data_IF_178351661521
#
_entry.id   IF_178351661521
#
_cell.length_a   1.000
_cell.length_b   1.000
_cell.length_c   1.000
_cell.angle_alpha   90.00
_cell.angle_beta   90.00
_cell.angle_gamma   90.00
#
_symmetry.space_group_name_H-M   'P 1'
#
loop_
_entity.id
_entity.type
_entity.pdbx_description
1 polymer ?
#
# COMPACT_ATOMS: atom_id res chain seq x y z
N UNK A 1 19.63 7.39 7.74
CA UNK A 1 18.23 7.26 6.99
C UNK A 1 16.78 7.65 7.59
N UNK A 2 16.45 8.14 6.92
CA UNK A 2 14.75 8.08 7.38
C UNK A 2 13.84 7.27 7.56
N UNK A 3 13.44 6.12 8.23
CA UNK A 3 12.75 5.25 8.35
C UNK A 3 11.17 6.13 7.89
N UNK A 4 10.72 4.98 7.21
CA UNK A 4 9.31 5.91 6.43
C UNK A 4 8.19 5.13 7.57
N UNK A 5 7.39 5.90 8.00
CA UNK A 5 6.35 6.10 9.41
C UNK A 5 4.87 5.64 8.90
N UNK A 6 4.22 4.86 9.86
CA UNK A 6 2.88 4.92 9.23
C UNK A 6 1.84 6.42 9.26
N UNK A 7 1.38 6.39 8.01
CA UNK A 7 0.82 7.51 7.67
C UNK A 7 1.54 8.47 7.35
N UNK A 8 2.81 8.04 7.00
CA UNK A 8 3.65 9.54 5.95
C UNK A 8 3.23 9.17 4.41
N UNK A 9 3.21 10.28 4.05
CA UNK A 9 2.78 10.42 2.72
C UNK A 9 3.93 10.45 1.42
N UNK A 10 3.70 9.82 0.15
CA UNK A 10 4.37 9.62 -0.69
C UNK A 10 4.61 9.68 -2.00
N UNK A 11 4.98 9.69 -2.56
CA UNK A 11 4.54 9.82 -4.27
C UNK A 11 5.49 8.60 -4.54
N UNK A 12 4.41 7.86 -5.41
CA UNK A 12 4.59 6.58 -6.31
C UNK A 12 4.84 6.83 -7.48
N UNK A 13 5.99 6.54 -8.23
CA UNK A 13 6.20 6.90 -9.50
C UNK A 13 5.70 5.29 -10.38
N UNK A 14 4.99 5.57 -11.55
CA UNK A 14 4.65 4.20 -12.56
C UNK A 14 4.41 4.75 -13.49
N UNK A 15 5.19 4.02 -15.03
CA UNK A 15 4.55 4.64 -16.32
C UNK A 15 4.70 6.13 -16.43
N UNK A 16 5.70 6.86 -15.99
CA UNK A 16 5.89 8.48 -16.19
C UNK A 16 4.43 8.86 -15.43
N UNK A 17 3.53 8.22 -14.37
CA UNK A 17 2.61 8.88 -13.38
C UNK A 17 2.96 8.93 -12.26
N UNK A 18 3.03 10.28 -11.83
CA UNK A 18 2.88 9.89 -9.79
C UNK A 18 1.47 9.56 -9.21
N UNK A 19 1.30 8.90 -8.01
CA UNK A 19 0.39 8.94 -7.44
C UNK A 19 0.74 9.02 -6.11
N UNK A 20 -0.15 9.55 -5.42
CA UNK A 20 0.18 9.63 -3.52
C UNK A 20 -0.36 8.24 -3.18
N UNK A 21 0.65 7.98 -2.40
CA UNK A 21 0.31 7.03 -1.10
C UNK A 21 0.86 7.45 0.24
N UNK A 22 0.03 6.33 0.49
CA UNK A 22 -0.27 6.39 2.26
C UNK A 22 0.77 5.56 2.96
N UNK A 23 1.97 5.80 3.71
CA UNK A 23 2.80 4.23 4.15
C UNK A 23 1.70 3.82 5.35
N UNK A 24 1.09 1.93 5.57
CA UNK A 24 0.30 1.42 6.09
C UNK A 24 1.13 1.07 7.27
N UNK A 25 2.13 0.60 6.84
CA UNK A 25 3.45 0.17 8.25
C UNK A 25 4.72 -0.28 7.53
N UNK A 26 5.39 -0.77 8.71
CA UNK A 26 7.01 -1.18 8.59
C UNK A 26 6.93 -2.26 9.02
N UNK A 27 8.32 -2.98 8.42
CA UNK A 27 8.68 -3.88 9.25
C UNK A 27 10.28 -4.41 9.12
N UNK A 28 11.49 -3.94 9.58
CA UNK A 28 12.59 -3.93 9.10
C UNK A 28 12.69 -2.57 7.72
N UNK A 29 13.08 -3.08 6.75
CA UNK A 29 13.38 -2.51 5.86
C UNK A 29 12.52 -2.49 4.51
N UNK A 30 11.19 -3.34 5.31
CA UNK A 30 10.22 -3.28 4.15
C UNK A 30 9.19 -2.22 4.94
N UNK A 31 8.34 -1.83 3.73
CA UNK A 31 6.90 -1.34 3.95
C UNK A 31 5.80 -1.55 3.12
N UNK A 32 4.90 -0.72 3.69
CA UNK A 32 2.98 -1.31 2.46
C UNK A 32 2.98 -0.01 2.70
N UNK A 33 2.42 0.17 1.53
CA UNK A 33 2.00 1.29 0.63
C UNK A 33 0.56 1.18 0.25
N UNK A 34 -0.47 2.01 0.65
CA UNK A 34 -1.78 2.21 0.09
C UNK A 34 -1.76 3.43 -0.67
N UNK A 35 -1.96 3.23 -2.28
CA UNK A 35 -2.65 3.77 -3.49
C UNK A 35 -3.49 3.80 -4.02
N UNK A 36 -4.30 5.05 -3.72
CA UNK A 36 -6.35 4.33 -3.28
C UNK A 36 -6.47 5.08 -4.82
N UNK A 37 -5.78 5.84 -5.98
CA UNK A 37 -6.39 6.13 -6.78
C UNK A 37 -6.15 4.77 -8.00
N UNK A 38 -5.31 4.01 -7.53
CA UNK A 38 -4.85 2.42 -8.19
C UNK A 38 -5.67 1.39 -7.65
N UNK A 39 -6.02 1.47 -6.41
CA UNK A 39 -7.53 0.70 -5.44
C UNK A 39 -5.61 -0.16 -5.38
N UNK A 40 -4.64 -0.28 -4.93
CA UNK A 40 -3.33 -1.07 -4.66
C UNK A 40 -2.96 -0.88 -3.12
N UNK A 41 -1.95 -2.08 -3.03
CA UNK A 41 -1.24 -2.46 -1.84
C UNK A 41 0.02 -2.79 -2.44
N UNK A 42 0.63 -1.66 -2.20
CA UNK A 42 2.02 -1.95 -2.68
C UNK A 42 3.01 -2.15 -1.54
N UNK A 43 4.08 -3.14 -1.59
CA UNK A 43 5.20 -2.93 -0.85
C UNK A 43 6.46 -3.06 -1.23
N UNK A 44 7.24 -1.69 -0.98
CA UNK A 44 8.64 -1.20 -1.27
C UNK A 44 9.79 -2.18 0.20
N UNK A 45 10.60 -1.75 -0.76
CA UNK A 45 12.07 -1.59 0.56
C UNK A 45 12.69 -0.36 0.59
N UNK A 46 13.33 0.01 2.09
CA UNK A 46 13.45 1.39 1.81
C UNK A 46 15.11 2.26 0.48
N UNK A 47 15.61 0.52 0.40
CA UNK A 47 16.62 1.22 -0.24
C UNK A 47 16.14 2.00 -1.90
N UNK A 48 14.93 1.49 -2.01
CA UNK A 48 14.25 1.87 -3.58
C UNK A 48 13.48 3.34 -2.97
N UNK A 49 13.53 4.09 -1.81
CA UNK A 49 13.42 5.56 -1.94
C UNK A 49 14.42 6.24 -1.92
N UNK A 50 14.06 7.46 -2.62
CA UNK A 50 15.01 8.42 -3.57
C UNK A 50 14.68 9.61 -3.05
N UNK A 51 15.25 10.74 -3.00
CA UNK A 51 14.75 12.19 -2.82
C UNK A 51 15.19 12.78 -4.03
N UNK A 52 13.98 13.11 -4.54
CA UNK A 52 14.10 14.59 -5.76
C UNK A 52 13.08 15.66 -5.51
N UNK A 53 13.64 17.27 -6.15
CA UNK A 53 13.48 18.15 -5.54
C UNK A 53 12.54 18.28 -4.03
N UNK A 54 13.46 17.63 -3.02
CA UNK A 54 12.77 18.06 -1.52
C UNK A 54 12.05 16.76 -1.40
N UNK A 55 11.39 16.29 -2.85
CA UNK A 55 10.34 14.99 -2.25
C UNK A 55 10.68 13.71 -1.96
N UNK A 56 10.13 13.21 -1.50
CA UNK A 56 10.34 11.51 -1.69
C UNK A 56 9.86 11.07 -2.15
N UNK A 57 10.34 10.06 -3.37
CA UNK A 57 9.73 9.09 -4.34
C UNK A 57 10.52 7.95 -4.00
N UNK A 58 9.20 7.24 -4.45
CA UNK A 58 9.51 5.31 -4.23
C UNK A 58 9.42 4.63 -5.82
N UNK A 59 10.63 4.48 -6.41
CA UNK A 59 10.04 3.75 -7.65
C UNK A 59 9.19 2.34 -7.28
N UNK A 60 8.13 2.74 -7.97
CA UNK A 60 7.30 1.76 -7.93
C UNK A 60 7.90 0.18 -7.61
N UNK A 61 7.33 -0.34 -6.64
CA UNK A 61 7.72 -1.76 -6.02
C UNK A 61 7.70 -2.91 -6.89
N UNK A 62 8.06 -3.92 -7.08
CA UNK A 62 8.29 -5.17 -7.89
C UNK A 62 6.76 -5.81 -7.53
N UNK A 63 5.76 -5.68 -6.54
CA UNK A 63 4.71 -6.24 -5.72
C UNK A 63 4.15 -4.86 -5.36
N UNK A 64 2.60 -5.71 -6.34
CA UNK A 64 1.37 -5.15 -5.99
C UNK A 64 0.06 -5.18 -5.89
N UNK A 65 -0.64 -5.42 -5.08
CA UNK A 65 -1.89 -6.04 -5.35
C UNK A 65 -3.15 -5.39 -5.28
N UNK A 66 -4.45 -5.54 -5.64
CA UNK A 66 -5.11 -5.22 -5.99
C UNK A 66 -5.89 -5.23 -4.40
N UNK A 67 -6.78 -4.34 -4.09
CA UNK A 67 -7.80 -4.32 -2.45
C UNK A 67 -8.51 -5.49 -2.65
N UNK A 68 -9.39 -5.41 -3.62
CA UNK A 68 -10.42 -5.96 -4.27
C UNK A 68 -10.00 -7.49 -4.17
N UNK A 69 -8.99 -8.21 -4.53
CA UNK A 69 -8.56 -9.27 -4.14
C UNK A 69 -8.07 -10.27 -3.23
N UNK A 70 -7.89 -8.81 -1.92
CA UNK A 70 -7.40 -9.00 -0.56
C UNK A 70 -8.47 -9.56 -0.07
N UNK A 71 -9.86 -9.79 -0.28
CA UNK A 71 -10.88 -10.02 0.69
C UNK A 71 -11.61 -10.82 -0.29
N UNK A 72 -12.07 -12.32 0.95
CA UNK A 72 -13.21 -12.85 0.02
C UNK A 72 -14.56 -12.45 -0.29
N UNK A 73 -15.68 -13.33 -0.57
CA UNK A 73 -16.74 -12.82 -0.63
C UNK A 73 -17.66 -12.63 0.83
N UNK A 74 -17.08 -12.97 1.98
CA UNK A 74 -17.58 -12.63 3.18
C UNK A 74 -16.13 -11.50 4.24
N UNK A 75 -15.60 -10.43 3.08
CA UNK A 75 -14.99 -9.76 3.40
C UNK A 75 -13.64 -9.97 4.58
N UNK A 76 -13.45 -11.56 4.80
CA UNK A 76 -12.20 -12.37 5.32
C UNK A 76 -11.07 -11.39 4.70
N UNK A 77 -10.10 -11.23 5.40
CA UNK A 77 -9.01 -11.12 4.56
C UNK A 77 -7.92 -12.19 4.26
N UNK A 78 -7.73 -13.05 2.88
CA UNK A 78 -7.48 -13.85 2.17
C UNK A 78 -5.98 -13.69 2.44
N UNK A 79 -5.17 -14.28 3.13
CA UNK A 79 -3.66 -14.69 3.52
C UNK A 79 -3.66 -15.16 2.44
N UNK A 80 -3.85 -16.17 2.19
CA UNK A 80 -3.33 -17.22 0.59
C UNK A 80 -3.08 -15.87 -0.32
N UNK A 81 -4.13 -15.19 -0.62
CA UNK A 81 -3.95 -14.18 -1.87
C UNK A 81 -2.63 -13.13 -1.52
N UNK A 82 -2.10 -12.75 -0.28
CA UNK A 82 -1.42 -11.79 -0.27
C UNK A 82 -0.18 -12.10 0.20
N UNK A 83 0.81 -11.87 -0.73
CA UNK A 83 2.17 -12.84 -0.21
C UNK A 83 2.70 -13.53 0.69
N UNK A 84 2.68 -14.81 -0.11
CA UNK A 84 3.13 -16.10 0.70
C UNK A 84 4.84 -16.57 1.08
N UNK A 85 5.23 -14.99 1.41
CA UNK A 85 6.19 -15.39 1.83
C UNK A 85 6.79 -14.03 2.99
N UNK A 86 6.28 -13.57 3.55
CA UNK A 86 6.50 -12.24 4.33
C UNK A 86 4.46 -11.50 4.73
N UNK A 87 4.14 -12.38 5.57
CA UNK A 87 2.30 -11.89 6.27
C UNK A 87 2.17 -10.58 6.33
N UNK A 88 1.47 -9.38 6.30
CA UNK A 88 1.79 -8.05 6.04
C UNK A 88 1.35 -8.28 8.09
N UNK A 89 1.86 -7.04 8.95
CA UNK A 89 1.46 -7.05 10.18
C UNK A 89 -0.22 -7.26 10.33
N UNK A 90 -0.54 -7.11 11.58
CA UNK A 90 -2.24 -7.20 11.48
C UNK A 90 -2.68 -5.62 11.99
N UNK A 91 -1.68 -4.60 12.19
CA UNK A 91 -2.13 -3.43 12.15
C UNK A 91 -2.51 -2.81 10.38
N UNK A 92 -1.63 -3.03 9.44
CA UNK A 92 -1.87 -3.25 7.98
C UNK A 92 -3.29 -3.88 7.42
N UNK A 93 -3.33 -5.34 7.81
CA UNK A 93 -4.42 -5.81 7.92
C UNK A 93 -5.67 -5.08 8.18
N UNK A 94 -6.04 -4.58 9.46
CA UNK A 94 -6.62 -3.85 10.28
C UNK A 94 -6.88 -2.84 9.18
N UNK A 95 -6.24 -1.95 8.94
CA UNK A 95 -6.27 -0.47 8.07
C UNK A 95 -7.03 -0.80 7.10
N UNK A 96 -6.53 -1.96 6.14
CA UNK A 96 -7.27 -2.46 4.81
C UNK A 96 -8.55 -3.05 4.85
N UNK A 97 -8.56 -3.50 5.91
CA UNK A 97 -10.28 -3.96 6.20
C UNK A 97 -11.25 -2.52 6.14
N UNK A 98 -10.73 -1.61 7.24
CA UNK A 98 -11.58 -0.20 7.41
C UNK A 98 -11.23 0.69 5.88
N UNK A 99 -10.30 0.44 5.12
CA UNK A 99 -10.31 0.76 3.57
C UNK A 99 -11.23 0.09 3.20
N UNK A 100 -11.65 -0.79 2.85
CA UNK A 100 -12.01 -1.76 2.30
C UNK A 100 -14.02 -1.70 2.68
N UNK A 101 -14.10 -1.64 3.98
CA UNK A 101 -15.42 -0.97 4.33
C UNK A 101 -15.78 0.38 3.88
N UNK A 102 -14.73 1.21 4.19
CA UNK A 102 -15.47 2.90 3.62
C UNK A 102 -15.52 2.77 2.33
N UNK A 103 -14.43 1.91 1.53
CA UNK A 103 -14.88 1.88 0.00
C UNK A 103 -15.54 1.39 -0.63
N UNK A 104 -16.15 0.71 -0.10
CA UNK A 104 -17.61 -0.20 -0.42
C UNK A 104 -18.56 0.78 -0.03
N UNK A 105 -18.91 1.61 0.84
CA UNK A 105 -19.50 2.20 1.41
C UNK A 105 -19.65 4.05 0.47
N UNK A 106 -18.92 3.78 -0.78
CA UNK A 106 -18.75 4.96 -1.49
C UNK A 106 -19.22 4.31 -2.88
N UNK A 107 -20.07 4.21 -3.18
CA UNK A 107 -20.87 3.99 -4.69
C UNK A 107 -20.83 5.09 -5.50
N UNK A 108 -20.28 6.22 -5.33
CA UNK A 108 -20.41 7.36 -6.41
C UNK A 108 -19.03 7.08 -7.20
N UNK A 109 -18.01 6.40 -7.50
CA UNK A 109 -17.18 6.00 -8.09
C UNK A 109 -17.71 4.92 -9.42
N UNK A 110 -18.28 4.49 -9.41
CA UNK A 110 -18.71 3.17 -10.24
C UNK A 110 -19.61 3.97 -11.70
#
# INVERSE_FOLDING_TARGET
MHMLKENDKVTVSRNEKTYDATVLGSDGDLFWLLVLDLKEVQRGHLSNVYEHQGMKHLHASEWNHKIEHMFDANGQFNRGAFWASIPPPEQVICQLKAYHVVGAFNPSAA
#
